data_IF_675317547709
#
_entry.id   IF_675317547709
#
_cell.length_a   1.000
_cell.length_b   1.000
_cell.length_c   1.000
_cell.angle_alpha   90.00
_cell.angle_beta   90.00
_cell.angle_gamma   90.00
#
_symmetry.space_group_name_H-M   'P 1'
#
loop_
_entity.id
_entity.type
_entity.pdbx_description
1 polymer ?
#
# COMPACT_ATOMS: atom_id res chain seq x y z
N UNK A 1 21.17 -9.22 25.79
CA UNK A 1 18.77 -8.44 26.28
C UNK A 1 18.52 -8.65 24.81
N UNK A 2 17.75 -9.25 24.75
CA UNK A 2 16.24 -9.80 23.21
C UNK A 2 17.09 -9.45 21.83
N UNK A 3 17.18 -11.00 21.52
CA UNK A 3 16.79 -10.85 20.46
C UNK A 3 15.59 -10.12 19.87
N UNK A 4 15.81 -9.35 18.46
CA UNK A 4 15.01 -9.19 17.28
C UNK A 4 14.86 -10.19 16.66
N UNK A 5 14.32 -10.98 16.63
CA UNK A 5 14.40 -12.37 15.12
C UNK A 5 12.93 -11.64 14.90
N UNK A 6 12.76 -10.61 13.95
CA UNK A 6 11.85 -10.07 12.89
C UNK A 6 11.31 -10.91 12.44
N UNK A 7 10.18 -12.26 12.94
CA UNK A 7 9.18 -13.11 11.99
C UNK A 7 9.43 -12.58 10.82
N UNK A 8 9.73 -13.38 10.15
CA UNK A 8 9.39 -13.60 8.16
C UNK A 8 8.32 -14.91 8.32
N UNK A 9 7.19 -14.41 8.46
CA UNK A 9 6.25 -15.37 8.52
C UNK A 9 6.36 -15.84 6.90
N UNK A 10 7.42 -17.22 6.71
CA UNK A 10 6.75 -18.12 5.96
C UNK A 10 6.21 -17.37 5.07
N UNK A 11 7.37 -16.79 3.57
CA UNK A 11 6.72 -16.75 2.40
C UNK A 11 7.08 -17.81 1.50
N UNK A 12 6.15 -19.05 2.11
CA UNK A 12 5.74 -20.36 1.75
C UNK A 12 4.70 -19.84 0.59
N UNK A 13 5.36 -19.72 -0.94
CA UNK A 13 4.45 -19.38 -1.97
C UNK A 13 3.02 -18.65 -2.01
N UNK A 14 4.03 -17.19 -1.61
CA UNK A 14 2.75 -16.19 -1.76
C UNK A 14 2.64 -15.90 -3.41
N UNK A 15 1.55 -16.84 -3.93
CA UNK A 15 1.14 -16.14 -5.74
C UNK A 15 0.61 -15.20 -5.72
N UNK A 16 1.05 -14.39 -6.24
CA UNK A 16 1.18 -12.79 -7.13
C UNK A 16 -0.65 -12.86 -7.52
N UNK A 17 -1.46 -11.77 -6.55
CA UNK A 17 -2.81 -11.47 -6.70
C UNK A 17 -2.83 -11.36 -8.57
N UNK A 18 -1.66 -10.57 -9.14
CA UNK A 18 -1.79 -10.43 -10.46
C UNK A 18 -1.28 -12.13 -11.44
N UNK A 19 -0.68 -12.78 -11.26
CA UNK A 19 -0.93 -14.07 -11.60
C UNK A 19 -2.39 -15.04 -11.75
N UNK A 20 -2.59 -14.86 -10.07
CA UNK A 20 -3.75 -15.43 -9.96
C UNK A 20 -5.21 -14.68 -10.96
N UNK A 21 -5.24 -13.20 -11.25
CA UNK A 21 -6.25 -12.43 -11.53
C UNK A 21 -6.25 -13.09 -13.52
N UNK A 22 -4.98 -13.27 -13.77
CA UNK A 22 -4.77 -13.30 -15.07
C UNK A 22 -5.24 -14.77 -15.50
N UNK A 23 -5.07 -16.14 -14.60
CA UNK A 23 -5.05 -17.59 -14.85
C UNK A 23 -6.51 -17.68 -14.67
N UNK A 24 -7.50 -17.05 -13.77
CA UNK A 24 -8.56 -16.74 -13.53
C UNK A 24 -9.58 -16.10 -14.24
N UNK A 25 -9.09 -15.58 -14.86
CA UNK A 25 -9.74 -14.15 -16.55
C UNK A 25 -9.93 -15.77 -17.41
N UNK A 26 -9.59 -16.25 -17.69
CA UNK A 26 -8.77 -17.13 -19.01
C UNK A 26 -10.27 -18.41 -18.91
N UNK A 27 -9.72 -18.93 -17.63
CA UNK A 27 -10.50 -20.12 -16.75
C UNK A 27 -12.14 -19.42 -16.55
N UNK A 28 -12.42 -18.00 -16.15
CA UNK A 28 -13.62 -17.40 -16.55
C UNK A 28 -14.41 -17.50 -17.73
N UNK A 29 -13.63 -17.13 -18.69
CA UNK A 29 -14.31 -16.66 -20.24
C UNK A 29 -14.70 -18.34 -20.75
N UNK A 30 -13.27 -19.41 -20.26
CA UNK A 30 -13.78 -20.45 -20.98
C UNK A 30 -14.85 -21.17 -20.01
N UNK A 31 -15.02 -21.35 -18.70
CA UNK A 31 -16.30 -21.92 -18.08
C UNK A 31 -17.58 -20.76 -18.40
N UNK A 32 -17.76 -19.84 -18.69
CA UNK A 32 -18.82 -18.62 -19.56
C UNK A 32 -19.34 -19.35 -20.84
N UNK A 33 -18.23 -19.70 -21.83
CA UNK A 33 -18.57 -20.01 -23.18
C UNK A 33 -19.29 -21.74 -22.96
N UNK A 34 -18.53 -22.72 -22.00
CA UNK A 34 -18.74 -23.71 -21.83
C UNK A 34 -20.45 -24.08 -20.75
N UNK A 35 -20.87 -22.81 -20.06
CA UNK A 35 -22.26 -22.55 -19.50
C UNK A 35 -23.20 -22.32 -20.45
N UNK A 36 -22.68 -21.07 -21.39
CA UNK A 36 -23.86 -20.58 -22.48
C UNK A 36 -24.03 -22.03 -23.62
N UNK A 37 -23.01 -23.04 -23.75
CA UNK A 37 -23.09 -23.58 -24.57
C UNK A 37 -24.40 -24.64 -24.16
N UNK A 38 -23.76 -25.28 -23.25
CA UNK A 38 -24.62 -26.12 -22.51
C UNK A 38 -26.05 -25.59 -22.03
N UNK A 39 -26.50 -24.35 -21.84
CA UNK A 39 -27.76 -23.65 -21.63
C UNK A 39 -28.62 -23.89 -23.41
N UNK A 40 -27.54 -23.40 -24.27
CA UNK A 40 -28.18 -23.71 -25.86
C UNK A 40 -28.30 -25.13 -25.95
N UNK A 41 -28.01 -26.51 -25.74
CA UNK A 41 -27.87 -27.49 -25.89
C UNK A 41 -29.71 -27.74 -24.94
N UNK A 42 -29.53 -27.76 -23.58
CA UNK A 42 -30.77 -27.71 -22.72
C UNK A 42 -32.12 -27.60 -23.53
N UNK A 43 -31.53 -26.08 -24.69
CA UNK A 43 -32.67 -25.69 -25.18
C UNK A 43 -33.76 -26.30 -26.15
N UNK A 44 -32.10 -26.95 -26.83
CA UNK A 44 -32.10 -28.02 -27.95
C UNK A 44 -32.92 -29.29 -27.50
N UNK A 45 -32.47 -29.92 -26.50
CA UNK A 45 -33.03 -30.85 -25.44
C UNK A 45 -34.82 -30.66 -25.70
N UNK A 46 -35.31 -29.76 -24.79
CA UNK A 46 -36.85 -29.27 -24.68
C UNK A 46 -37.23 -29.01 -26.01
N UNK A 47 -36.14 -28.49 -27.18
CA UNK A 47 -37.43 -28.19 -28.43
C UNK A 47 -37.49 -29.57 -29.21
N UNK A 48 -36.69 -30.51 -29.14
CA UNK A 48 -36.64 -32.42 -29.57
C UNK A 48 -37.95 -33.05 -28.58
N UNK A 49 -38.41 -32.72 -27.47
CA UNK A 49 -38.94 -33.18 -26.48
C UNK A 49 -40.60 -32.61 -26.89
N UNK A 50 -40.63 -30.93 -27.15
CA UNK A 50 -41.52 -30.67 -28.04
C UNK A 50 -41.81 -30.79 -29.34
N UNK A 51 -41.08 -31.63 -30.22
CA UNK A 51 -41.39 -32.15 -31.44
C UNK A 51 -41.64 -33.58 -30.92
N UNK A 52 -41.23 -34.21 -30.51
CA UNK A 52 -41.69 -35.93 -29.71
C UNK A 52 -42.94 -36.01 -29.53
N UNK A 53 -43.46 -34.78 -28.31
CA UNK A 53 -44.56 -34.72 -28.22
C UNK A 53 -45.72 -34.68 -29.23
N UNK A 54 -45.37 -33.76 -30.66
CA UNK A 54 -46.25 -33.16 -31.35
C UNK A 54 -46.24 -34.61 -32.44
N UNK A 55 -45.15 -35.51 -32.64
CA UNK A 55 -45.01 -36.63 -33.57
C UNK A 55 -45.86 -37.95 -32.85
N UNK A 56 -46.10 -37.81 -31.73
CA UNK A 56 -47.47 -38.59 -30.86
C UNK A 56 -48.49 -38.28 -31.29
N UNK A 57 -48.87 -36.72 -30.83
CA UNK A 57 -50.44 -36.48 -31.26
C UNK A 57 -50.46 -36.71 -32.60
N UNK A 58 -49.80 -36.91 -34.07
CA UNK A 58 -49.86 -36.71 -34.89
C UNK A 58 -49.86 -38.46 -35.06
N UNK A 59 -50.10 -39.29 -34.45
CA UNK A 59 -49.26 -40.20 -34.49
C UNK A 59 -48.86 -41.00 -35.47
N UNK A 60 -47.64 -40.41 -35.47
CA UNK A 60 -46.26 -40.51 -36.89
C UNK A 60 -45.20 -41.41 -35.66
N UNK A 61 -45.55 -41.42 -34.44
CA UNK A 61 -44.84 -42.27 -33.41
C UNK A 61 -45.56 -43.58 -32.62
N UNK A 62 -45.15 -44.20 -31.83
CA UNK A 62 -46.21 -44.90 -30.70
C UNK A 62 -45.88 -44.81 -29.65
N UNK A 63 -46.88 -44.97 -28.58
CA UNK A 63 -46.45 -44.44 -27.53
C UNK A 63 -45.29 -45.38 -26.72
N UNK A 64 -45.08 -46.54 -27.15
CA UNK A 64 -43.96 -47.12 -26.53
C UNK A 64 -42.34 -46.74 -27.15
N UNK A 65 -42.23 -46.23 -28.64
CA UNK A 65 -41.65 -45.60 -28.88
C UNK A 65 -41.14 -43.96 -28.49
N UNK A 66 -42.28 -42.90 -28.02
CA UNK A 66 -41.98 -42.00 -27.16
C UNK A 66 -41.72 -42.21 -25.87
N UNK A 67 -42.17 -43.10 -25.05
CA UNK A 67 -42.03 -43.40 -23.77
C UNK A 67 -40.48 -43.27 -23.49
N UNK A 68 -39.36 -44.47 -24.66
CA UNK A 68 -38.19 -44.75 -24.98
C UNK A 68 -37.64 -43.44 -24.74
N UNK A 69 -37.73 -42.95 -26.37
CA UNK A 69 -37.29 -41.61 -26.67
C UNK A 69 -36.77 -40.70 -25.59
N UNK A 70 -38.19 -40.32 -25.20
CA UNK A 70 -38.52 -39.62 -24.01
C UNK A 70 -37.13 -39.50 -22.91
N UNK A 71 -37.63 -40.71 -22.37
CA UNK A 71 -36.93 -41.48 -21.19
C UNK A 71 -35.01 -41.29 -21.61
N UNK A 72 -34.64 -41.29 -22.70
CA UNK A 72 -33.32 -41.02 -23.12
C UNK A 72 -32.83 -39.32 -23.07
N UNK A 73 -33.83 -38.74 -23.62
CA UNK A 73 -33.73 -37.62 -23.62
C UNK A 73 -33.82 -36.63 -22.51
N UNK A 74 -34.18 -37.19 -21.17
CA UNK A 74 -34.68 -36.89 -20.18
C UNK A 74 -33.53 -37.01 -19.31
N UNK A 75 -32.76 -38.19 -19.54
CA UNK A 75 -31.35 -38.71 -19.04
C UNK A 75 -30.19 -37.70 -19.36
N UNK A 76 -30.16 -37.92 -20.79
CA UNK A 76 -29.03 -36.72 -21.28
C UNK A 76 -29.13 -34.98 -20.75
N UNK A 77 -30.52 -34.54 -20.83
CA UNK A 77 -31.13 -33.57 -19.55
C UNK A 77 -30.36 -33.52 -18.18
N UNK A 78 -30.68 -34.35 -17.19
CA UNK A 78 -30.26 -34.48 -16.01
C UNK A 78 -28.66 -34.55 -15.82
N UNK A 79 -27.96 -35.62 -16.67
CA UNK A 79 -27.08 -35.33 -16.53
C UNK A 79 -26.19 -33.91 -17.57
N UNK A 80 -26.65 -33.25 -17.87
CA UNK A 80 -26.12 -31.68 -18.69
C UNK A 80 -26.67 -30.61 -17.39
N UNK A 81 -27.36 -30.85 -16.34
CA UNK A 81 -28.09 -29.87 -15.37
C UNK A 81 -27.39 -30.44 -14.48
N UNK A 82 -26.40 -31.26 -14.23
CA UNK A 82 -25.21 -31.46 -13.29
C UNK A 82 -24.59 -30.63 -13.75
N UNK A 83 -23.60 -30.87 -14.83
CA UNK A 83 -22.63 -30.22 -15.13
C UNK A 83 -22.86 -29.49 -15.23
N UNK A 84 -23.96 -28.33 -15.42
CA UNK A 84 -24.31 -26.85 -15.97
C UNK A 84 -24.26 -26.35 -14.26
N UNK A 85 -24.57 -27.13 -13.41
CA UNK A 85 -24.32 -26.77 -11.78
C UNK A 85 -22.83 -26.53 -11.26
N UNK A 86 -22.40 -27.70 -11.77
CA UNK A 86 -20.83 -27.65 -11.29
C UNK A 86 -20.21 -26.10 -12.26
N UNK A 87 -20.24 -26.11 -12.97
CA UNK A 87 -19.88 -25.13 -14.16
C UNK A 87 -20.27 -23.65 -13.27
N UNK A 88 -21.47 -23.75 -12.86
CA UNK A 88 -22.03 -22.46 -12.02
C UNK A 88 -21.09 -22.64 -10.74
N UNK A 89 -21.53 -23.42 -9.85
CA UNK A 89 -20.35 -23.33 -8.73
C UNK A 89 -19.23 -22.90 -8.91
N UNK A 90 -18.60 -23.67 -9.91
CA UNK A 90 -17.01 -22.75 -10.18
C UNK A 90 -16.39 -21.51 -10.54
N UNK A 91 -17.89 -20.87 -11.33
CA UNK A 91 -17.37 -19.36 -11.72
C UNK A 91 -17.68 -18.63 -10.60
N UNK A 92 -18.46 -19.01 -9.86
CA UNK A 92 -18.81 -18.59 -8.80
C UNK A 92 -17.35 -18.08 -7.28
N UNK A 93 -17.09 -19.49 -7.21
CA UNK A 93 -16.09 -19.45 -6.87
C UNK A 93 -14.66 -18.69 -7.45
N UNK A 94 -14.18 -18.56 -8.64
CA UNK A 94 -13.18 -17.44 -9.72
C UNK A 94 -13.78 -16.40 -8.83
N UNK A 95 -15.51 -16.20 -9.34
CA UNK A 95 -15.69 -14.75 -8.81
C UNK A 95 -15.54 -13.72 -7.22
N UNK A 96 -15.00 -14.97 -6.50
CA UNK A 96 -14.89 -14.63 -5.28
C UNK A 96 -13.15 -14.75 -4.93
N UNK A 97 -12.93 -15.42 -5.70
CA UNK A 97 -11.13 -15.11 -5.46
C UNK A 97 -11.04 -13.88 -6.50
N UNK A 98 -11.62 -13.87 -7.48
CA UNK A 98 -11.01 -12.86 -8.62
C UNK A 98 -11.38 -11.00 -7.56
N UNK A 99 -12.47 -11.29 -6.47
CA UNK A 99 -12.85 -10.10 -5.51
C UNK A 99 -11.61 -10.12 -4.56
N UNK A 100 -11.08 -11.12 -3.71
CA UNK A 100 -10.29 -11.06 -2.99
C UNK A 100 -8.74 -10.76 -3.54
N UNK A 101 -8.09 -11.36 -4.91
CA UNK A 101 -6.83 -10.63 -5.31
C UNK A 101 -7.30 -9.22 -5.55
N UNK A 102 -8.11 -8.68 -5.72
CA UNK A 102 -8.31 -7.28 -6.19
C UNK A 102 -8.30 -6.79 -4.83
N UNK A 103 -8.75 -6.96 -3.37
CA UNK A 103 -8.56 -6.71 -2.34
C UNK A 103 -7.15 -6.45 -2.16
N UNK A 104 -6.41 -7.62 -2.08
CA UNK A 104 -4.96 -7.77 -2.20
C UNK A 104 -4.27 -6.68 -2.94
N UNK A 105 -4.45 -6.62 -3.72
CA UNK A 105 -4.11 -5.52 -4.59
C UNK A 105 -4.30 -3.99 -4.48
N UNK A 106 -5.28 -3.67 -4.38
CA UNK A 106 -5.51 -2.28 -4.00
C UNK A 106 -4.84 -2.05 -2.40
N UNK A 107 -4.73 -3.37 -1.65
CA UNK A 107 -4.21 -2.82 0.08
C UNK A 107 -2.58 -2.74 -0.16
N UNK A 108 -2.05 -3.44 -1.34
CA UNK A 108 -0.42 -3.13 -1.22
C UNK A 108 -0.16 -1.91 -1.87
N UNK A 109 -1.01 -1.54 -3.27
CA UNK A 109 -0.52 0.12 -3.82
C UNK A 109 -1.22 0.84 -2.26
N UNK A 110 -1.83 1.15 -1.37
CA UNK A 110 -1.93 2.00 -0.21
C UNK A 110 -0.46 2.13 0.49
N UNK A 111 -0.60 0.12 0.57
CA UNK A 111 0.64 0.51 1.47
C UNK A 111 2.24 0.76 1.24
N UNK A 112 2.09 1.00 -0.29
CA UNK A 112 3.49 0.96 -1.30
C UNK A 112 3.14 2.77 -1.58
N UNK A 113 2.19 3.30 -1.21
CA UNK A 113 1.66 4.92 -1.23
C UNK A 113 1.92 5.55 -0.01
N UNK A 114 1.73 4.65 1.25
CA UNK A 114 1.72 4.82 2.66
C UNK A 114 3.75 5.08 2.66
N UNK A 115 4.15 3.71 2.21
CA UNK A 115 5.38 4.03 2.33
C UNK A 115 6.63 5.15 1.67
N UNK A 116 5.81 5.50 0.65
CA UNK A 116 6.58 6.40 -0.74
C UNK A 116 6.25 7.73 0.32
N UNK A 117 5.22 8.05 0.84
CA UNK A 117 5.45 9.11 1.63
C UNK A 117 6.08 9.27 3.27
N UNK A 118 5.90 8.22 3.91
CA UNK A 118 7.04 8.33 4.96
C UNK A 118 8.37 8.54 4.31
N UNK A 119 8.90 7.68 3.12
CA UNK A 119 10.31 8.27 2.51
C UNK A 119 10.61 9.64 2.20
N UNK A 120 9.47 9.80 1.80
CA UNK A 120 9.20 11.49 1.30
C UNK A 120 9.22 12.34 2.71
N UNK A 121 8.25 12.39 3.60
CA UNK A 121 9.09 13.10 5.20
C UNK A 121 9.88 12.84 5.39
N UNK A 122 10.86 11.68 5.49
CA UNK A 122 12.21 11.23 6.39
C UNK A 122 13.12 11.98 5.10
N UNK A 123 12.83 12.19 4.15
CA UNK A 123 14.08 12.76 3.09
C UNK A 123 13.72 14.14 3.39
N UNK A 124 12.87 15.05 3.66
CA UNK A 124 12.29 16.09 3.73
C UNK A 124 13.34 16.49 5.30
N UNK A 125 12.70 15.44 6.13
CA UNK A 125 13.33 15.72 7.51
C UNK A 125 14.53 15.90 7.03
N UNK A 126 15.17 14.99 6.50
CA UNK A 126 16.82 14.78 6.70
C UNK A 126 17.47 15.97 6.02
N UNK A 127 16.70 16.65 4.85
CA UNK A 127 17.37 18.08 4.42
C UNK A 127 17.14 19.02 5.17
N UNK A 128 15.57 18.75 6.09
CA UNK A 128 16.22 20.33 6.93
C UNK A 128 16.71 19.88 7.95
N UNK A 129 17.38 18.60 8.39
CA UNK A 129 18.27 18.65 9.64
C UNK A 129 19.49 18.52 9.40
N UNK A 130 20.15 18.71 8.02
CA UNK A 130 21.45 19.28 7.20
C UNK A 130 21.21 20.61 7.57
N UNK A 131 20.92 21.17 6.98
CA UNK A 131 20.30 22.36 7.37
C UNK A 131 20.65 23.36 8.39
N UNK A 132 19.56 22.95 8.75
CA UNK A 132 19.85 23.53 10.72
C UNK A 132 21.23 23.14 11.39
N UNK A 133 22.02 22.23 11.24
CA UNK A 133 22.91 21.52 11.64
C UNK A 133 24.13 22.60 10.96
N UNK A 134 24.19 23.03 9.73
CA UNK A 134 25.03 23.99 9.71
C UNK A 134 24.75 25.35 9.69
N UNK A 135 23.55 25.84 9.99
CA UNK A 135 23.11 26.66 10.63
C UNK A 135 23.40 26.87 12.17
N UNK A 136 23.35 25.98 13.26
CA UNK A 136 23.94 25.36 14.07
C UNK A 136 25.49 25.54 14.66
N UNK A 137 26.30 25.25 13.71
CA UNK A 137 27.89 24.85 13.80
C UNK A 137 28.03 26.36 13.14
N UNK A 138 26.97 27.24 12.73
CA UNK A 138 28.37 28.66 12.59
C UNK A 138 27.55 29.57 13.80
N UNK A 139 26.12 29.30 14.43
CA UNK A 139 26.11 29.91 15.78
C UNK A 139 27.62 29.55 16.73
N UNK A 140 27.48 28.41 16.98
CA UNK A 140 28.51 28.42 17.85
C UNK A 140 30.35 28.57 17.08
N UNK A 141 30.11 28.81 16.17
CA UNK A 141 31.42 29.75 15.88
C UNK A 141 31.33 31.40 16.53
N UNK A 142 29.85 31.63 15.73
CA UNK A 142 29.61 33.20 16.30
C UNK A 142 29.83 33.24 17.29
N UNK A 143 29.48 32.68 18.72
CA UNK A 143 29.72 32.10 20.01
C UNK A 143 30.91 32.21 20.30
N UNK A 144 31.86 31.78 19.87
CA UNK A 144 33.80 31.50 19.81
C UNK A 144 34.30 33.20 19.63
N UNK A 145 33.66 33.59 18.43
CA UNK A 145 33.82 35.10 18.09
C UNK A 145 33.92 35.76 19.63
N UNK A 146 32.39 36.04 19.95
CA UNK A 146 31.86 36.76 20.83
C UNK A 146 33.12 36.11 22.09
N UNK A 147 33.09 35.68 22.38
CA UNK A 147 34.20 34.87 23.33
C UNK A 147 35.76 35.72 23.20
N UNK A 148 35.93 35.29 22.24
CA UNK A 148 37.81 35.79 21.89
C UNK A 148 37.39 37.33 22.16
N UNK A 149 36.51 38.11 21.46
CA UNK A 149 36.53 39.38 21.51
C UNK A 149 36.28 39.93 23.15
N UNK A 150 35.52 39.30 23.90
CA UNK A 150 35.24 39.58 25.20
C UNK A 150 36.61 39.15 26.07
N UNK A 151 37.66 38.38 25.84
CA UNK A 151 38.97 38.11 26.20
C UNK A 151 39.95 39.24 25.83
N UNK A 152 39.58 39.74 24.36
CA UNK A 152 40.82 40.73 24.24
C UNK A 152 40.45 42.21 24.66
N UNK A 153 38.96 42.42 24.93
CA UNK A 153 38.53 43.48 25.68
C UNK A 153 38.95 43.73 27.19
N UNK A 154 39.00 42.59 27.75
CA UNK A 154 39.29 42.32 29.08
C UNK A 154 40.91 42.79 29.20
N UNK A 155 41.97 42.17 28.75
CA UNK A 155 42.72 42.07 27.99
C UNK A 155 43.63 43.94 27.99
N UNK A 156 42.52 44.32 27.09
CA UNK A 156 42.44 45.81 26.84
C UNK A 156 42.51 46.68 27.98
N UNK A 157 41.32 46.35 28.87
CA UNK A 157 41.13 47.02 30.10
C UNK A 157 42.11 47.14 31.08
N UNK A 158 42.84 45.73 31.40
CA UNK A 158 44.02 45.76 32.24
C UNK A 158 45.26 45.85 32.04
N UNK A 159 45.21 46.07 30.62
CA UNK A 159 46.39 46.98 30.32
C UNK A 159 46.32 48.82 30.58
N UNK A 160 44.76 49.37 30.67
CA UNK A 160 44.98 50.52 30.41
C UNK A 160 44.51 51.34 29.23
N UNK A 161 44.26 50.51 28.14
CA UNK A 161 44.01 51.10 27.05
C UNK A 161 42.50 51.59 26.56
N UNK A 162 41.43 50.79 27.12
CA UNK A 162 40.42 51.52 27.29
C UNK A 162 39.95 51.93 28.60
N UNK A 163 38.58 53.03 28.85
CA UNK A 163 38.01 53.74 29.95
C UNK A 163 37.00 52.07 30.21
N UNK A 164 36.79 52.44 31.50
CA UNK A 164 35.76 51.46 32.27
C UNK A 164 34.25 51.84 31.68
N UNK A 165 33.85 52.40 31.13
CA UNK A 165 33.06 53.11 30.93
C UNK A 165 33.12 52.43 29.18
N UNK A 166 33.65 52.57 28.63
CA UNK A 166 33.64 52.25 26.79
C UNK A 166 33.59 50.08 27.27
N UNK A 167 34.11 49.71 28.60
CA UNK A 167 34.04 48.36 28.91
C UNK A 167 33.54 47.62 29.33
N UNK A 168 32.39 48.58 30.06
CA UNK A 168 30.86 48.54 30.40
C UNK A 168 30.15 47.94 29.25
N UNK A 169 30.20 49.28 28.33
CA UNK A 169 28.91 49.17 27.19
C UNK A 169 29.18 48.32 26.49
N UNK A 170 30.90 47.67 26.10
CA UNK A 170 31.14 46.44 25.66
C UNK A 170 30.51 45.05 25.95
N UNK A 171 30.50 45.64 27.10
CA UNK A 171 30.37 44.21 27.81
C UNK A 171 28.44 43.75 27.69
N UNK A 172 27.55 44.85 27.97
CA UNK A 172 26.60 44.92 27.96
C UNK A 172 26.00 44.59 26.41
N UNK A 173 26.76 44.82 25.56
CA UNK A 173 26.48 44.79 24.57
C UNK A 173 26.55 42.96 23.93
N UNK A 174 27.83 42.56 24.40
CA UNK A 174 28.14 40.83 24.28
C UNK A 174 27.44 40.28 25.04
N UNK A 175 27.02 40.54 26.16
CA UNK A 175 25.90 39.94 26.78
C UNK A 175 24.70 39.72 26.26
N UNK A 176 23.87 41.00 25.52
CA UNK A 176 23.10 40.82 24.51
C UNK A 176 22.83 39.78 23.61
N UNK A 177 24.29 39.85 22.92
CA UNK A 177 24.41 39.02 21.78
C UNK A 177 24.22 37.62 21.99
N UNK A 178 25.01 37.13 23.22
CA UNK A 178 24.94 35.83 23.81
C UNK A 178 23.85 35.59 24.26
N UNK A 179 22.88 36.29 24.69
CA UNK A 179 21.60 35.73 24.85
C UNK A 179 20.70 35.60 23.79
N UNK A 180 20.94 36.52 22.63
CA UNK A 180 20.37 36.32 21.90
C UNK A 180 20.16 34.72 20.95
N UNK A 181 21.97 34.39 20.73
CA UNK A 181 22.45 33.54 20.63
C UNK A 181 22.09 32.31 21.52
N UNK A 182 21.63 32.71 22.43
CA UNK A 182 21.39 31.31 23.34
C UNK A 182 20.21 30.77 23.12
N UNK A 183 18.86 31.84 22.82
CA UNK A 183 17.41 31.63 22.26
C UNK A 183 17.20 30.69 20.87
N UNK A 184 18.25 30.80 19.88
CA UNK A 184 18.31 30.57 18.59
C UNK A 184 18.87 29.05 18.79
N UNK A 185 19.98 28.80 19.79
CA UNK A 185 20.26 27.29 20.06
C UNK A 185 19.28 26.33 20.49
N UNK A 186 18.88 27.20 21.77
CA UNK A 186 17.69 25.95 21.96
C UNK A 186 16.45 25.91 21.35
N UNK A 187 16.14 26.96 20.39
CA UNK A 187 15.10 26.27 19.29
C UNK A 187 15.90 25.35 17.81
N UNK A 188 16.95 25.48 17.94
CA UNK A 188 17.27 24.69 16.63
C UNK A 188 17.67 23.42 17.09
N UNK A 189 18.79 23.16 18.56
CA UNK A 189 18.57 21.64 18.79
C UNK A 189 17.24 21.25 19.23
N UNK A 190 15.77 21.78 19.80
CA UNK A 190 14.55 21.14 19.66
C UNK A 190 14.37 20.52 18.24
N UNK A 191 13.96 21.58 17.13
CA UNK A 191 14.01 21.26 16.27
C UNK A 191 14.67 20.13 15.33
N UNK A 192 15.48 20.27 15.79
CA UNK A 192 17.00 19.09 15.23
C UNK A 192 16.44 17.83 16.04
N UNK A 193 16.02 17.91 17.17
CA UNK A 193 15.84 16.29 17.67
C UNK A 193 14.39 16.08 17.53
N UNK A 194 13.39 16.83 17.24
CA UNK A 194 12.11 16.42 16.02
C UNK A 194 12.36 15.87 14.94
N UNK A 195 12.87 16.54 14.22
CA UNK A 195 13.51 15.65 12.87
C UNK A 195 13.91 14.48 12.94
N UNK A 196 15.08 14.24 14.15
CA UNK A 196 15.86 12.56 14.17
C UNK A 196 15.05 11.72 14.54
N UNK A 197 13.41 12.32 15.57
CA UNK A 197 12.72 11.12 15.74
C UNK A 197 11.84 10.97 13.91
N UNK A 198 11.59 11.66 13.50
CA UNK A 198 10.89 11.49 12.58
C UNK A 198 11.84 10.89 11.21
N UNK A 199 12.90 11.26 11.16
CA UNK A 199 14.25 10.20 10.59
C UNK A 199 14.48 8.99 10.77
N UNK A 200 14.26 8.51 11.72
CA UNK A 200 14.50 7.43 12.59
C UNK A 200 13.12 6.58 12.84
N UNK A 201 12.14 7.02 12.56
CA UNK A 201 10.86 6.22 12.48
C UNK A 201 10.43 6.05 14.33
#
# INVERSE_FOLDING_TARGET
MSHHEGHLPQEGFSVDPKEILAEYSVEWVALRKSFDELKQQLNDIQDNLNVLDKKLETGSITDQEHIKLYRQKWAESTQMIQVKREVESRLYEIQKEIREANKQLKQMEIDKARRHRFEEERSHAMIEWMSLKQGFDLVDARRAEINAESNKIEMERRSGKISEEKYRESRIDQIRQLAELSVVESDVKHRLAELLQIIRG
#
